data_IF_203633217095
#
_entry.id   IF_203633217095
#
_cell.length_a   1.000
_cell.length_b   1.000
_cell.length_c   1.000
_cell.angle_alpha   90.00
_cell.angle_beta   90.00
_cell.angle_gamma   90.00
#
_symmetry.space_group_name_H-M   'P 1'
#
loop_
_entity.id
_entity.type
_entity.pdbx_description
1 polymer ?
#
# COMPACT_ATOMS: atom_id res chain seq x y z
N UNK A 1 2.55 -10.75 -11.86
CA UNK A 1 1.80 -10.55 -11.34
C UNK A 1 1.06 -9.30 -11.72
N UNK A 2 0.48 -9.94 -13.21
CA UNK A 2 -0.04 -8.53 -14.08
C UNK A 2 -1.69 -8.30 -13.72
N UNK A 3 -2.59 -9.13 -12.66
CA UNK A 3 -3.22 -8.96 -12.46
C UNK A 3 -3.65 -8.19 -11.64
N UNK A 4 -2.87 -7.25 -10.68
CA UNK A 4 -2.96 -6.53 -9.01
C UNK A 4 -4.88 -5.34 -9.59
N UNK A 5 -5.19 -5.36 -10.65
CA UNK A 5 -6.51 -4.68 -10.69
C UNK A 5 -7.46 -5.93 -10.28
N UNK A 6 -7.94 -6.74 -10.59
CA UNK A 6 -8.42 -7.85 -10.65
C UNK A 6 -8.51 -8.14 -8.60
N UNK A 7 -6.98 -8.23 -8.08
CA UNK A 7 -7.29 -8.08 -7.00
C UNK A 7 -7.82 -7.05 -5.95
N UNK A 8 -7.13 -5.87 -6.50
CA UNK A 8 -7.87 -4.43 -5.84
C UNK A 8 -9.31 -4.56 -5.98
N UNK A 9 -10.06 -5.17 -7.30
CA UNK A 9 -11.73 -5.17 -7.30
C UNK A 9 -12.27 -5.90 -6.54
N UNK A 10 -11.54 -7.10 -6.38
CA UNK A 10 -12.24 -8.20 -5.13
C UNK A 10 -11.98 -8.16 -3.88
N UNK A 11 -11.23 -7.11 -3.45
CA UNK A 11 -11.22 -6.78 -1.81
C UNK A 11 -11.93 -5.10 -1.56
N UNK A 12 -12.07 -4.89 -2.42
CA UNK A 12 -13.54 -3.95 -2.35
C UNK A 12 -15.07 -4.16 -2.22
N UNK A 13 -15.38 -5.38 -3.00
CA UNK A 13 -16.18 -6.41 -3.38
C UNK A 13 -16.46 -7.60 -2.19
N UNK A 14 -15.35 -8.70 -1.95
CA UNK A 14 -15.35 -9.11 -1.07
C UNK A 14 -15.08 -8.94 0.62
N UNK A 15 -14.38 -7.45 0.65
CA UNK A 15 -13.64 -7.29 1.74
C UNK A 15 -12.52 -7.38 2.09
N UNK A 16 -11.67 -6.51 2.25
CA UNK A 16 -10.21 -6.58 2.55
C UNK A 16 -9.11 -8.12 3.49
N UNK A 17 -10.57 -8.30 4.31
CA UNK A 17 -9.94 -9.12 5.55
C UNK A 17 -9.87 -10.39 4.97
N UNK A 18 -10.65 -10.50 3.64
CA UNK A 18 -10.10 -12.17 3.10
C UNK A 18 -9.16 -11.87 1.87
N UNK A 19 -9.17 -11.18 1.33
CA UNK A 19 -8.93 -10.91 -0.45
C UNK A 19 -7.24 -10.08 -0.04
N UNK A 20 -6.81 -9.55 1.23
CA UNK A 20 -5.65 -9.38 1.21
C UNK A 20 -4.58 -10.43 1.55
N UNK A 21 -5.00 -11.13 2.67
CA UNK A 21 -4.29 -12.42 2.98
C UNK A 21 -4.11 -13.20 1.67
N UNK A 22 -5.21 -13.50 1.12
CA UNK A 22 -5.06 -14.66 -0.05
C UNK A 22 -3.87 -14.04 -1.59
N UNK A 23 -3.93 -12.80 -1.78
CA UNK A 23 -2.82 -11.60 -1.94
C UNK A 23 -1.16 -12.06 -1.86
N UNK A 24 -1.13 -12.08 -0.60
CA UNK A 24 0.09 -12.22 -0.05
C UNK A 24 0.54 -14.01 -0.33
N UNK A 25 -0.39 -14.85 0.07
CA UNK A 25 -0.48 -16.08 -0.20
C UNK A 25 0.20 -16.21 -1.38
N UNK A 26 -0.91 -15.94 -2.42
CA UNK A 26 -0.39 -15.81 -4.22
C UNK A 26 1.08 -15.12 -4.47
N UNK A 27 1.39 -13.52 -4.19
CA UNK A 27 2.87 -13.57 -3.73
C UNK A 27 3.46 -14.22 -3.27
N UNK A 28 3.17 -14.79 -2.34
CA UNK A 28 4.41 -16.01 -1.50
C UNK A 28 4.76 -17.18 -2.60
N UNK A 29 3.68 -17.77 -3.36
CA UNK A 29 4.24 -18.22 -4.61
C UNK A 29 4.91 -18.31 -5.57
N UNK A 30 4.88 -16.54 -6.29
CA UNK A 30 5.51 -16.35 -7.14
C UNK A 30 6.90 -15.67 -7.07
N UNK A 31 6.91 -15.30 -5.60
CA UNK A 31 8.22 -15.27 -5.18
C UNK A 31 9.60 -16.45 -4.57
N UNK A 32 8.63 -17.42 -4.53
CA UNK A 32 8.70 -18.86 -4.14
C UNK A 32 9.79 -19.60 -6.22
N UNK A 33 9.57 -18.74 -6.83
CA UNK A 33 10.06 -19.17 -7.73
C UNK A 33 11.34 -18.00 -8.20
N UNK A 34 12.46 -19.26 -9.06
CA UNK A 34 13.73 -18.58 -9.10
C UNK A 34 13.70 -17.65 -10.18
N UNK A 35 13.07 -17.19 -11.23
CA UNK A 35 12.78 -16.48 -12.30
C UNK A 35 12.10 -15.34 -11.71
N UNK A 36 11.12 -14.79 -10.13
CA UNK A 36 10.80 -13.64 -10.01
C UNK A 36 12.29 -13.05 -9.29
N UNK A 37 13.13 -13.25 -9.13
CA UNK A 37 14.20 -12.98 -8.56
C UNK A 37 15.02 -12.63 -10.00
N UNK A 38 14.75 -12.51 -10.99
CA UNK A 38 15.97 -11.88 -12.39
C UNK A 38 15.81 -10.73 -12.15
N UNK A 39 16.62 -9.86 -12.95
CA UNK A 39 16.77 -8.06 -13.12
C UNK A 39 15.63 -8.00 -14.10
N UNK A 40 15.51 -8.88 -15.07
CA UNK A 40 14.44 -8.94 -16.44
C UNK A 40 12.93 -9.09 -16.08
N UNK A 41 12.91 -9.83 -14.93
CA UNK A 41 11.41 -10.00 -14.27
C UNK A 41 10.66 -8.32 -13.58
N UNK A 42 11.84 -7.99 -13.29
CA UNK A 42 11.50 -7.11 -12.06
C UNK A 42 11.63 -5.30 -12.53
N UNK A 43 11.97 -5.05 -13.85
CA UNK A 43 12.16 -3.95 -14.60
C UNK A 43 10.71 -3.38 -15.07
N UNK A 44 10.86 -1.98 -14.68
CA UNK A 44 9.13 -1.42 -15.20
C UNK A 44 9.72 -0.55 -16.64
N UNK A 45 9.45 -0.21 -17.36
CA UNK A 45 8.91 0.25 -18.39
C UNK A 45 9.26 1.98 -17.47
N UNK A 46 9.94 2.95 -17.88
CA UNK A 46 10.08 4.14 -17.26
C UNK A 46 8.81 5.20 -18.05
N UNK A 47 8.27 4.99 -19.05
CA UNK A 47 6.92 5.62 -19.12
C UNK A 47 5.84 5.19 -18.00
N UNK A 48 5.82 4.13 -17.45
CA UNK A 48 4.94 3.50 -17.17
C UNK A 48 5.66 3.86 -15.75
N UNK A 49 6.39 3.84 -14.75
CA UNK A 49 7.38 3.78 -13.71
C UNK A 49 6.82 5.69 -13.40
N UNK A 50 6.71 6.55 -14.63
CA UNK A 50 6.71 8.10 -14.40
C UNK A 50 5.40 8.58 -14.33
N UNK A 51 4.37 7.67 -15.32
CA UNK A 51 3.20 7.43 -14.87
C UNK A 51 2.03 6.83 -13.54
N UNK A 52 2.92 6.17 -12.93
CA UNK A 52 2.65 5.88 -11.25
C UNK A 52 2.11 6.71 -10.55
N UNK A 53 3.07 7.47 -9.90
CA UNK A 53 2.86 8.65 -9.17
C UNK A 53 1.44 9.40 -9.40
N UNK A 54 1.76 9.71 -10.48
CA UNK A 54 0.42 10.74 -10.73
C UNK A 54 -0.98 10.35 -10.30
N UNK A 55 -1.01 9.62 -11.44
CA UNK A 55 -2.19 7.94 -11.27
C UNK A 55 -2.78 7.68 -10.05
N UNK A 56 -1.46 7.49 -9.10
CA UNK A 56 -2.43 6.76 -7.24
C UNK A 56 -2.67 8.56 -6.97
N UNK A 57 -1.99 9.50 -7.18
CA UNK A 57 -2.26 10.50 -6.34
C UNK A 57 -3.97 11.12 -7.17
N UNK A 58 -3.60 11.24 -7.89
CA UNK A 58 -5.30 11.75 -9.12
C UNK A 58 -6.10 10.42 -8.61
N UNK A 59 -5.91 9.24 -8.69
CA UNK A 59 -7.01 8.15 -8.68
C UNK A 59 -7.51 7.65 -7.57
N UNK A 60 -6.62 7.80 -6.71
CA UNK A 60 -6.38 6.96 -5.30
C UNK A 60 -6.59 8.34 -3.88
N UNK A 61 -5.11 8.99 -3.62
CA UNK A 61 -5.05 9.98 -2.85
C UNK A 61 -6.08 10.97 -2.99
N UNK A 62 -6.44 11.42 -3.68
CA UNK A 62 -7.24 12.81 -3.69
C UNK A 62 -8.25 12.39 -3.63
N UNK A 63 -9.19 11.45 -4.15
CA UNK A 63 -10.52 11.19 -3.56
C UNK A 63 -10.67 10.53 -1.85
N UNK A 64 -9.72 9.56 -1.68
CA UNK A 64 -9.10 9.56 -0.29
C UNK A 64 -9.07 10.41 0.60
N UNK A 65 -8.75 11.51 0.38
CA UNK A 65 -8.66 12.74 1.25
C UNK A 65 -9.94 13.55 0.93
N UNK A 66 -10.39 13.89 0.22
CA UNK A 66 -11.86 14.60 -0.01
C UNK A 66 -12.91 13.83 0.80
N UNK A 67 -12.74 12.35 0.82
CA UNK A 67 -14.11 11.53 1.41
C UNK A 67 -13.99 11.96 2.78
N UNK A 68 -12.69 12.30 3.73
CA UNK A 68 -13.02 13.06 4.89
C UNK A 68 -12.44 14.17 5.27
N UNK A 69 -12.86 15.25 4.22
CA UNK A 69 -12.97 16.54 4.36
C UNK A 69 -14.53 16.80 5.24
N UNK A 70 -15.00 17.91 6.16
CA UNK A 70 -15.78 17.87 6.97
C UNK A 70 -16.40 18.83 5.60
N UNK A 71 -17.50 18.58 5.30
CA UNK A 71 -18.32 19.38 4.11
C UNK A 71 -19.83 19.97 4.95
N UNK A 72 -20.15 20.93 4.85
CA UNK A 72 -21.37 21.48 5.56
C UNK A 72 -22.53 21.19 4.12
N UNK A 73 -23.05 20.07 4.59
CA UNK A 73 -24.12 19.26 4.15
C UNK A 73 -24.83 18.07 4.74
N UNK A 74 -25.86 18.94 5.23
CA UNK A 74 -26.92 18.21 6.40
C UNK A 74 -27.37 16.56 5.61
N UNK A 75 -27.32 16.71 4.50
CA UNK A 75 -27.97 15.23 4.13
C UNK A 75 -26.34 14.49 3.60
N UNK A 76 -25.27 14.84 4.05
CA UNK A 76 -23.86 13.70 3.63
C UNK A 76 -23.95 13.50 2.67
N UNK A 77 -24.99 14.17 1.44
CA UNK A 77 -24.88 13.50 -0.18
C UNK A 77 -23.10 13.72 -0.59
N UNK A 78 -22.71 15.18 -0.59
CA UNK A 78 -21.49 15.45 -0.55
C UNK A 78 -20.27 14.25 -0.36
N UNK A 79 -20.44 13.84 0.81
CA UNK A 79 -19.52 12.92 1.84
C UNK A 79 -19.77 11.31 0.77
N UNK A 80 -21.41 10.78 0.64
CA UNK A 80 -21.88 9.73 0.12
C UNK A 80 -21.54 9.40 -1.13
N UNK A 81 -21.46 10.66 -2.16
CA UNK A 81 -20.97 10.84 -3.44
C UNK A 81 -19.73 10.53 -3.61
N UNK A 82 -18.96 11.43 -2.71
CA UNK A 82 -17.37 10.95 -2.84
C UNK A 82 -16.81 9.43 -2.29
N UNK A 83 -17.52 8.84 -1.42
CA UNK A 83 -17.66 7.07 -1.02
C UNK A 83 -17.77 6.55 -2.35
N UNK A 84 -18.86 7.00 -3.06
CA UNK A 84 -19.18 5.82 -4.06
C UNK A 84 -18.13 6.54 -5.37
N UNK A 85 -17.46 7.54 -5.14
CA UNK A 85 -16.42 7.87 -6.26
C UNK A 85 -15.08 7.11 -6.07
N UNK A 86 -15.23 6.52 -4.63
CA UNK A 86 -14.15 6.05 -4.23
C UNK A 86 -13.96 4.33 -4.73
N UNK A 87 -15.10 3.83 -4.40
CA UNK A 87 -15.57 2.28 -4.60
C UNK A 87 -14.52 1.95 -6.20
N UNK A 88 -14.62 2.43 -7.28
CA UNK A 88 -13.92 2.23 -8.56
C UNK A 88 -12.24 2.66 -8.74
N UNK A 89 -12.14 3.57 -7.75
CA UNK A 89 -10.67 4.07 -7.42
C UNK A 89 -9.69 3.05 -8.21
N UNK A 90 -9.41 1.55 -8.04
CA UNK A 90 -8.51 0.73 -8.53
C UNK A 90 -8.59 0.38 -10.14
N UNK A 91 -9.85 0.83 -10.44
CA UNK A 91 -10.30 1.09 -12.27
C UNK A 91 -9.59 2.78 -12.73
N UNK A 92 -9.97 3.34 -11.89
CA UNK A 92 -9.83 4.87 -12.14
C UNK A 92 -7.73 4.56 -12.03
N UNK A 93 -7.10 4.50 -11.56
CA UNK A 93 -6.03 4.56 -10.77
C UNK A 93 -5.11 3.40 -12.44
N UNK A 94 -5.72 2.49 -13.06
CA UNK A 94 -5.41 1.45 -13.84
C UNK A 94 -5.18 2.72 -15.07
N UNK A 95 -6.42 3.25 -15.58
CA UNK A 95 -7.63 4.03 -16.81
C UNK A 95 -6.33 5.01 -16.95
N UNK A 96 -5.63 5.56 -15.71
CA UNK A 96 -4.87 6.94 -15.44
C UNK A 96 -3.37 6.37 -15.46
N UNK A 97 -3.38 5.63 -15.62
CA UNK A 97 -2.11 4.55 -15.45
C UNK A 97 -1.83 4.87 -16.72
N UNK A 98 -2.52 3.73 -17.33
CA UNK A 98 -2.46 3.68 -19.17
C UNK A 98 -2.30 5.04 -19.84
N UNK A 99 -3.15 6.07 -19.76
CA UNK A 99 -3.64 7.09 -20.69
C UNK A 99 -2.28 8.18 -20.34
N UNK A 100 -2.04 8.28 -19.10
CA UNK A 100 -0.38 9.13 -18.79
C UNK A 100 0.40 8.13 -19.02
N UNK A 101 0.70 7.06 -19.43
CA UNK A 101 2.19 6.47 -19.47
C UNK A 101 1.83 6.42 -20.93
N UNK A 102 0.92 6.18 -22.06
CA UNK A 102 0.84 6.29 -23.31
C UNK A 102 1.33 7.58 -23.62
N UNK A 103 0.83 8.59 -23.02
CA UNK A 103 1.12 10.35 -23.02
C UNK A 103 2.54 10.49 -23.18
N UNK A 104 3.28 9.72 -22.26
CA UNK A 104 4.85 9.79 -22.15
C UNK A 104 6.09 9.00 -23.65
N UNK A 105 4.65 8.44 -24.28
CA UNK A 105 5.40 7.76 -26.18
C UNK A 105 6.22 6.24 -25.29
N UNK A 106 6.29 5.65 -26.18
CA UNK A 106 7.15 4.64 -26.35
C UNK A 106 8.05 4.78 -26.66
N UNK A 107 9.58 4.92 -25.61
CA UNK A 107 10.71 4.75 -25.26
C UNK A 107 11.03 4.03 -27.14
N UNK A 108 12.14 4.57 -27.16
CA UNK A 108 12.86 3.80 -28.57
C UNK A 108 13.35 2.78 -28.30
N UNK A 109 12.88 1.34 -28.63
CA UNK A 109 13.48 0.20 -28.81
C UNK A 109 14.94 0.04 -29.60
N UNK A 110 15.60 1.04 -29.07
CA UNK A 110 17.42 1.00 -29.69
C UNK A 110 18.23 0.42 -28.34
N UNK A 111 17.78 -0.60 -27.83
CA UNK A 111 18.62 -1.65 -27.53
C UNK A 111 18.23 -2.92 -26.53
N UNK A 112 18.67 -3.57 -27.93
CA UNK A 112 19.07 -5.23 -27.69
C UNK A 112 19.85 -5.29 -26.49
N UNK A 113 20.35 -4.78 -25.72
CA UNK A 113 21.24 -4.51 -24.34
C UNK A 113 20.82 -3.85 -23.36
N UNK A 114 19.45 -4.50 -22.89
CA UNK A 114 19.00 -3.76 -21.45
C UNK A 114 19.27 -4.93 -20.53
N UNK A 115 20.44 -5.74 -20.26
CA UNK A 115 20.81 -6.11 -19.29
C UNK A 115 20.85 -5.68 -17.87
N UNK A 116 20.89 -4.50 -17.46
CA UNK A 116 20.86 -3.59 -16.50
C UNK A 116 19.79 -2.71 -16.25
N UNK A 117 19.29 -2.59 -14.87
CA UNK A 117 17.87 -1.90 -14.60
C UNK A 117 18.14 -0.63 -14.88
N UNK A 118 17.54 0.30 -16.12
CA UNK A 118 17.58 1.48 -16.41
C UNK A 118 17.54 2.11 -14.70
N UNK A 119 18.19 3.52 -14.19
CA UNK A 119 18.95 4.01 -13.20
C UNK A 119 17.04 5.25 -13.23
N UNK A 120 16.93 5.34 -14.36
CA UNK A 120 15.58 5.79 -14.40
C UNK A 120 14.37 5.47 -13.53
N UNK A 121 13.94 4.36 -13.68
CA UNK A 121 12.51 4.13 -13.14
C UNK A 121 13.29 3.72 -11.62
N UNK A 122 13.62 3.68 -11.10
CA UNK A 122 14.07 3.87 -9.54
C UNK A 122 14.29 5.23 -9.06
N UNK A 123 14.04 6.23 -9.81
CA UNK A 123 13.76 7.46 -9.47
C UNK A 123 12.27 7.35 -9.34
N UNK A 124 11.57 7.20 -9.78
CA UNK A 124 9.98 7.30 -9.82
C UNK A 124 8.96 6.45 -8.83
N UNK A 125 9.81 5.14 -8.93
CA UNK A 125 9.15 4.47 -7.95
C UNK A 125 9.87 4.42 -6.06
N UNK A 126 10.88 5.39 -6.52
CA UNK A 126 11.79 5.89 -4.52
C UNK A 126 10.52 6.75 -4.28
N UNK A 127 10.30 7.87 -5.15
CA UNK A 127 9.37 8.72 -5.53
C UNK A 127 8.16 7.93 -4.87
N UNK A 128 7.60 7.24 -5.34
CA UNK A 128 6.25 6.34 -4.99
C UNK A 128 6.22 6.02 -3.66
N UNK A 129 7.18 5.23 -3.23
CA UNK A 129 7.16 4.82 -1.81
C UNK A 129 7.24 5.45 -0.94
N UNK A 130 8.05 6.85 -1.00
CA UNK A 130 8.23 8.12 0.11
C UNK A 130 7.02 8.60 0.24
N UNK A 131 6.41 8.72 -1.16
CA UNK A 131 5.15 9.33 -0.62
C UNK A 131 3.97 8.62 -0.08
N UNK A 132 3.65 7.64 -0.48
CA UNK A 132 3.36 6.89 0.34
C UNK A 132 3.47 6.35 1.83
N UNK A 133 4.87 6.18 2.22
CA UNK A 133 4.98 6.11 3.80
C UNK A 133 4.73 7.14 4.13
N UNK A 134 4.94 8.44 4.06
CA UNK A 134 4.95 9.79 4.46
C UNK A 134 3.63 9.94 4.40
N UNK A 135 2.33 9.98 3.40
CA UNK A 135 1.00 9.94 3.92
C UNK A 135 0.31 8.72 4.54
N UNK A 136 0.85 7.61 5.08
CA UNK A 136 0.58 6.70 5.85
C UNK A 136 1.14 6.95 6.92
N UNK A 137 2.11 7.70 7.40
CA UNK A 137 2.75 7.80 8.46
C UNK A 137 2.26 9.17 9.10
N UNK A 138 1.48 9.95 8.10
CA UNK A 138 1.07 11.47 8.81
C UNK A 138 -0.46 11.08 9.19
N UNK A 139 -0.87 10.14 8.69
CA UNK A 139 -2.67 9.79 8.88
C UNK A 139 -2.42 8.43 10.33
N UNK A 140 -1.18 8.00 10.26
CA UNK A 140 -1.28 7.31 11.33
C UNK A 140 -0.77 8.19 12.59
N UNK A 141 0.14 9.05 12.47
CA UNK A 141 0.43 9.72 13.68
C UNK A 141 -0.50 10.80 14.16
N UNK A 142 -1.38 11.35 12.85
CA UNK A 142 -2.48 11.93 13.38
C UNK A 142 -3.72 11.38 14.07
N UNK A 143 -3.97 10.58 13.88
CA UNK A 143 -5.06 9.66 14.44
C UNK A 143 -4.39 9.15 15.46
N UNK A 144 -3.53 8.73 16.09
CA UNK A 144 -3.20 8.78 17.16
C UNK A 144 -2.88 10.05 18.03
N UNK A 145 -2.37 10.90 17.73
CA UNK A 145 -2.48 12.05 18.10
C UNK A 145 -3.84 13.15 18.29
N UNK A 146 -4.86 12.83 17.55
CA UNK A 146 -6.48 13.02 17.68
C UNK A 146 -7.13 12.14 18.97
N UNK A 147 -7.05 10.94 18.83
CA UNK A 147 -7.22 10.27 19.94
C UNK A 147 -6.57 10.27 21.44
N UNK A 148 -5.27 10.54 21.48
CA UNK A 148 -4.84 10.85 22.97
C UNK A 148 -5.40 12.10 23.38
N UNK A 149 -5.60 13.50 22.61
CA UNK A 149 -5.88 14.62 22.27
C UNK A 149 -7.55 14.70 22.77
N UNK A 150 -7.78 14.04 22.38
CA UNK A 150 -9.22 14.31 22.43
C UNK A 150 -9.90 13.62 23.53
N UNK A 151 -11.35 14.43 24.34
CA UNK A 151 -11.83 14.36 25.77
C UNK A 151 -13.18 13.26 25.22
N UNK A 152 -13.62 13.20 24.04
CA UNK A 152 -14.25 12.59 23.66
C UNK A 152 -14.25 11.05 23.72
N UNK A 153 -15.49 10.05 24.30
CA UNK A 153 -15.08 8.76 24.65
C UNK A 153 -14.65 7.60 23.42
N UNK A 154 -16.18 8.28 22.31
CA UNK A 154 -15.38 7.52 20.75
C UNK A 154 -14.59 8.02 20.55
N UNK A 155 -13.78 9.38 20.65
CA UNK A 155 -12.26 9.41 20.07
C UNK A 155 -10.97 8.41 20.73
N UNK A 156 -11.15 7.68 21.13
CA UNK A 156 -10.05 6.93 21.96
C UNK A 156 -9.31 5.82 21.03
N UNK A 157 -8.09 5.86 21.87
CA UNK A 157 -7.78 5.08 20.75
C UNK A 157 -7.88 3.49 21.41
N UNK A 158 -8.82 2.93 22.37
CA UNK A 158 -9.22 1.91 22.94
C UNK A 158 -10.22 1.72 21.58
N UNK A 159 -11.18 2.66 21.51
CA UNK A 159 -12.88 2.64 20.90
C UNK A 159 -11.90 2.67 19.17
N UNK A 160 -11.31 3.50 18.47
CA UNK A 160 -10.49 3.53 17.21
C UNK A 160 -10.02 2.02 16.88
N UNK A 161 -9.27 1.79 17.78
CA UNK A 161 -8.37 0.38 17.10
C UNK A 161 -8.61 -1.10 17.73
N UNK A 162 -9.33 -0.88 19.28
CA UNK A 162 -9.76 -2.39 19.45
C UNK A 162 -11.03 -2.39 19.97
N UNK A 163 -11.98 -1.80 19.98
CA UNK A 163 -13.36 -2.53 21.06
C UNK A 163 -14.18 -1.55 20.19
N UNK A 164 -15.40 -2.13 19.82
CA UNK A 164 -16.63 -1.42 19.89
C UNK A 164 -17.84 -1.74 20.78
N UNK A 165 -17.88 -1.33 21.50
CA UNK A 165 -18.76 -2.23 22.70
C UNK A 165 -20.16 -3.22 21.90
N UNK A 166 -20.44 -4.24 22.38
CA UNK A 166 -21.62 -4.82 21.16
C UNK A 166 -22.62 -4.24 21.43
N UNK A 167 -22.88 -3.14 22.30
CA UNK A 167 -24.09 -2.64 21.80
C UNK A 167 -24.49 -1.84 20.92
N UNK A 168 -23.08 -1.71 20.57
CA UNK A 168 -23.26 -0.68 19.29
C UNK A 168 -23.23 -1.18 18.23
N UNK A 169 -22.98 -2.22 18.12
CA UNK A 169 -22.25 -3.13 16.53
C UNK A 169 -23.49 -3.16 16.21
N UNK A 170 -24.96 -3.07 17.07
CA UNK A 170 -26.22 -3.71 16.45
C UNK A 170 -26.98 -2.24 15.82
N UNK A 171 -26.28 -1.06 15.56
CA UNK A 171 -26.73 0.07 15.38
C UNK A 171 -25.67 -0.01 13.64
N UNK A 172 -26.28 0.54 12.45
CA UNK A 172 -25.71 1.02 11.16
C UNK A 172 -23.86 1.46 11.23
N UNK A 173 -23.86 2.25 12.30
CA UNK A 173 -22.83 2.78 11.92
C UNK A 173 -21.28 2.35 13.00
N UNK A 174 -22.20 1.69 13.99
CA UNK A 174 -21.00 0.65 15.08
C UNK A 174 -20.87 -0.35 14.48
N UNK A 175 -21.63 -0.98 13.97
CA UNK A 175 -21.69 -2.09 12.65
C UNK A 175 -20.12 -2.34 12.00
N UNK A 176 -20.27 -0.64 10.68
CA UNK A 176 -19.36 -0.56 9.72
C UNK A 176 -18.23 -0.40 10.88
N UNK A 177 -18.28 0.50 11.81
CA UNK A 177 -16.77 0.84 12.80
C UNK A 177 -16.00 -0.22 13.30
N UNK A 178 -16.91 -1.86 14.04
CA UNK A 178 -16.70 -2.94 13.75
C UNK A 178 -16.24 -3.40 12.63
N UNK A 179 -16.63 -3.44 11.55
CA UNK A 179 -16.13 -4.21 10.02
C UNK A 179 -14.90 -3.94 10.12
N UNK A 180 -14.41 -2.39 9.92
CA UNK A 180 -13.36 -1.43 9.18
C UNK A 180 -12.48 -1.67 10.80
N UNK A 181 -12.68 -2.39 11.75
CA UNK A 181 -11.80 -2.53 12.95
C UNK A 181 -11.11 -3.74 12.25
N UNK A 182 -11.93 -4.84 12.00
CA UNK A 182 -11.37 -6.45 11.73
C UNK A 182 -10.61 -6.23 10.71
N UNK A 183 -11.59 -5.84 9.62
CA UNK A 183 -10.34 -5.66 8.26
C UNK A 183 -8.91 -4.61 8.24
N UNK A 184 -9.18 -3.49 9.54
CA UNK A 184 -7.86 -3.39 9.29
C UNK A 184 -6.87 -4.18 10.10
N UNK A 185 -6.98 -5.05 11.22
CA UNK A 185 -6.57 -5.41 12.18
C UNK A 185 -5.76 -7.24 10.98
N UNK A 186 -6.98 -7.18 9.90
CA UNK A 186 -6.63 -8.88 9.37
C UNK A 186 -5.54 -8.09 8.12
N UNK A 187 -5.64 -6.98 7.38
CA UNK A 187 -5.04 -6.52 6.43
C UNK A 187 -3.63 -6.17 7.04
N UNK A 188 -3.11 -5.60 7.74
CA UNK A 188 -2.43 -5.49 8.14
C UNK A 188 -1.47 -5.73 8.96
N UNK A 189 -2.06 -6.94 9.44
CA UNK A 189 -1.30 -8.38 9.82
C UNK A 189 -1.02 -9.28 8.92
N UNK A 190 -1.36 -9.34 7.68
CA UNK A 190 -0.72 -9.82 6.64
C UNK A 190 -0.10 -8.97 5.88
N UNK A 191 0.51 -7.65 5.69
CA UNK A 191 0.48 -6.74 4.77
C UNK A 191 1.97 -7.01 5.56
N UNK A 192 2.30 -6.93 7.15
CA UNK A 192 3.32 -6.72 7.98
C UNK A 192 4.40 -8.20 7.46
N UNK A 193 3.26 -9.05 7.34
CA UNK A 193 3.48 -10.46 7.38
C UNK A 193 4.71 -10.72 6.10
N UNK A 194 3.53 -9.95 5.21
CA UNK A 194 4.68 -9.95 3.99
C UNK A 194 5.38 -9.68 3.51
N UNK A 195 5.51 -8.27 4.31
CA UNK A 195 6.73 -7.77 4.36
C UNK A 195 8.06 -8.36 4.52
N UNK A 196 8.03 -8.82 6.01
CA UNK A 196 8.57 -9.59 6.77
C UNK A 196 9.49 -10.66 5.93
N UNK A 197 8.56 -11.20 5.01
CA UNK A 197 8.95 -12.71 4.18
C UNK A 197 9.32 -12.18 3.09
N UNK A 198 9.37 -10.91 2.50
CA UNK A 198 10.22 -10.35 1.47
C UNK A 198 11.60 -9.99 1.93
N UNK A 199 11.78 -9.61 3.16
CA UNK A 199 13.02 -9.22 3.70
C UNK A 199 13.73 -10.72 4.11
N UNK A 200 12.95 -11.58 4.62
CA UNK A 200 13.15 -13.22 4.33
C UNK A 200 13.91 -13.73 3.24
N UNK A 201 13.21 -13.32 2.17
CA UNK A 201 13.35 -13.58 0.94
C UNK A 201 14.44 -13.56 0.15
N UNK A 202 14.79 -12.15 0.38
CA UNK A 202 16.28 -11.56 0.44
C UNK A 202 17.35 -11.89 0.42
N UNK A 203 17.15 -12.53 2.25
CA UNK A 203 18.15 -13.58 2.67
C UNK A 203 18.44 -14.77 1.95
N UNK A 204 17.30 -15.26 1.68
CA UNK A 204 17.11 -16.87 1.28
C UNK A 204 17.76 -16.88 -0.07
N UNK A 205 17.69 -15.83 -0.76
CA UNK A 205 18.89 -15.54 -2.40
C UNK A 205 20.22 -14.91 -1.94
N UNK A 206 20.50 -15.26 -1.01
CA UNK A 206 21.95 -14.63 -0.84
C UNK A 206 21.99 -12.93 -0.84
N UNK A 207 21.16 -11.85 -1.47
CA UNK A 207 20.77 -10.63 -1.73
C UNK A 207 21.61 -9.91 -0.14
N UNK A 208 21.06 -10.19 0.95
CA UNK A 208 21.42 -9.34 2.13
C UNK A 208 21.95 -10.26 3.35
N UNK A 209 22.77 -9.74 4.29
CA UNK A 209 23.44 -10.50 5.52
C UNK A 209 22.41 -10.56 6.23
N UNK A 210 21.40 -9.30 6.07
CA UNK A 210 20.30 -8.37 7.50
C UNK A 210 19.84 -9.71 8.17
N UNK A 211 20.15 -9.53 9.79
CA UNK A 211 19.39 -9.76 10.67
C UNK A 211 17.87 -10.19 10.79
N UNK A 212 17.39 -10.79 10.67
CA UNK A 212 15.77 -11.38 10.41
C UNK A 212 15.07 -11.00 12.14
N UNK A 213 15.85 -11.00 13.35
CA UNK A 213 15.87 -10.79 14.05
C UNK A 213 15.16 -9.29 14.50
N UNK A 214 16.63 -8.57 13.86
CA UNK A 214 16.86 -6.71 13.88
C UNK A 214 15.70 -6.49 13.09
N UNK A 215 15.56 -6.99 11.97
CA UNK A 215 14.31 -6.51 10.97
C UNK A 215 13.02 -6.33 11.94
N UNK A 216 12.73 -8.00 12.24
CA UNK A 216 11.48 -8.18 13.29
C UNK A 216 11.28 -6.79 14.16
N UNK A 217 12.19 -6.75 14.88
CA UNK A 217 12.32 -5.58 16.02
C UNK A 217 12.20 -4.21 15.63
N UNK A 218 12.68 -4.06 14.55
CA UNK A 218 12.64 -2.70 13.80
C UNK A 218 11.37 -2.63 12.87
N UNK A 219 10.93 -3.72 12.70
CA UNK A 219 9.56 -3.29 12.10
C UNK A 219 7.94 -3.09 12.87
N UNK A 220 8.39 -3.81 14.03
CA UNK A 220 7.73 -3.77 15.58
C UNK A 220 7.31 -2.46 15.91
N UNK A 221 8.79 -2.17 16.32
CA UNK A 221 8.83 -0.85 16.27
C UNK A 221 8.02 0.65 15.26
N UNK A 222 8.53 0.01 13.73
CA UNK A 222 7.63 1.05 13.08
C UNK A 222 6.27 1.10 12.76
N UNK A 223 6.02 -0.17 13.17
CA UNK A 223 4.53 -0.18 12.82
C UNK A 223 4.02 0.60 14.41
N UNK A 224 4.79 0.76 15.37
CA UNK A 224 4.30 1.25 16.96
C UNK A 224 4.00 2.56 16.08
N UNK A 225 5.55 3.19 15.60
CA UNK A 225 5.99 4.98 15.65
C UNK A 225 5.33 5.69 14.41
N UNK A 226 5.05 4.97 12.77
CA UNK A 226 4.53 5.48 11.78
C UNK A 226 3.68 4.85 11.39
N UNK A 227 3.33 3.67 12.05
CA UNK A 227 2.33 2.71 11.66
C UNK A 227 2.33 1.80 10.61
N UNK A 228 1.60 0.87 10.43
CA UNK A 228 1.43 -0.63 9.43
C UNK A 228 2.31 -0.18 8.09
N UNK A 229 1.00 0.65 7.32
CA UNK A 229 1.36 1.06 6.20
C UNK A 229 2.36 1.63 5.65
N UNK A 230 2.71 2.74 6.53
CA UNK A 230 4.11 3.21 6.46
C UNK A 230 4.92 1.74 6.34
N UNK A 231 5.29 1.50 7.54
CA UNK A 231 5.97 0.33 7.84
C UNK A 231 6.38 -1.11 6.66
N UNK A 232 5.48 -1.11 5.79
CA UNK A 232 5.08 -2.05 4.70
C UNK A 232 5.80 -0.98 3.33
N UNK A 233 5.50 0.34 3.47
CA UNK A 233 5.97 1.24 2.30
C UNK A 233 7.75 0.99 2.54
N UNK A 234 8.06 1.08 3.70
CA UNK A 234 9.45 1.61 3.86
C UNK A 234 10.27 0.15 3.57
N UNK A 235 9.74 -1.25 4.23
CA UNK A 235 10.00 -2.49 3.61
C UNK A 235 10.19 -2.51 2.36
N UNK A 236 9.41 -2.25 1.60
CA UNK A 236 9.72 -2.44 -0.20
C UNK A 236 10.14 -1.38 -0.60
N UNK A 237 10.58 -0.26 -0.03
CA UNK A 237 11.39 0.67 -0.41
C UNK A 237 12.43 0.25 -0.47
N UNK A 238 13.29 -0.62 1.04
CA UNK A 238 14.52 -0.76 1.34
C UNK A 238 14.74 -2.20 0.26
N UNK A 239 13.63 -2.87 0.13
CA UNK A 239 13.82 -3.70 -1.22
C UNK A 239 14.21 -3.63 -2.18
N UNK A 240 13.43 -2.77 -2.70
CA UNK A 240 14.18 -2.12 -4.09
C UNK A 240 15.22 -1.68 -3.96
N UNK A 241 15.92 -0.89 -3.23
CA UNK A 241 17.28 -0.69 -3.25
C UNK A 241 18.44 -1.75 -3.21
N UNK A 242 18.35 -2.42 -2.20
CA UNK A 242 19.19 -4.08 -1.92
C UNK A 242 18.98 -4.53 -3.44
N UNK A 243 18.20 -4.77 -4.36
CA UNK A 243 17.61 -5.14 -5.41
C UNK A 243 18.81 -4.62 -6.38
N UNK A 244 18.86 -3.45 -6.40
CA UNK A 244 18.93 -2.42 -7.39
C UNK A 244 20.84 -2.29 -7.07
N UNK A 245 20.96 -2.38 -6.08
CA UNK A 245 22.17 -2.62 -5.07
C UNK A 245 23.16 -4.06 -6.37
N UNK A 246 22.77 -5.21 -6.28
CA UNK A 246 23.04 -6.36 -6.14
C UNK A 246 23.37 -6.44 -8.07
N UNK A 247 22.18 -5.49 -8.48
CA UNK A 247 22.72 -5.91 -10.29
C UNK A 247 23.77 -4.96 -11.02
N UNK A 248 24.39 -4.31 -9.44
CA UNK A 248 25.54 -3.52 -10.46
C UNK A 248 26.71 -3.69 -9.88
N UNK A 249 26.40 -4.81 -9.24
CA UNK A 249 28.17 -5.71 -8.92
C UNK A 249 27.89 -7.06 -10.10
#
# INVERSE_FOLDING_TARGET
>A
MDRTSIWALLYQTVGGAIIIPLYYLAYMRESAQKDYWSPASRQVTTSYARALLPSVVIGYLLPTILMYLPFSDPGLRVTQGLVALWQPTPLIVNLLLFVISAAYGKEPTTSKKAASPSPDDMKYLNCLYLTCFTVSAIAHVGTIFVCLSSTHPQMSLTHALVRVPVSDRMSMTGGLHYIFQVDFWIIFLAAVTGAYLTLWDLKRIGTTDLSLRNAAAGMAMAVICVGPAATVSGVWYIREHIMAQKDKR
#
